data_IF_325785632523
#
_entry.id   IF_325785632523
#
_cell.length_a   1.000
_cell.length_b   1.000
_cell.length_c   1.000
_cell.angle_alpha   90.00
_cell.angle_beta   90.00
_cell.angle_gamma   90.00
#
_symmetry.space_group_name_H-M   'P 1'
#
loop_
_entity.id
_entity.type
_entity.pdbx_description
1 polymer ?
#
# COMPACT_ATOMS: atom_id res chain seq x y z
N UNK A 1 31.92 44.27 -84.21
CA UNK A 1 32.72 43.05 -84.21
C UNK A 1 33.70 43.47 -82.86
N UNK A 2 33.37 41.76 -82.04
CA UNK A 2 34.45 42.17 -80.67
C UNK A 2 33.26 41.92 -80.26
N UNK A 3 33.16 40.89 -79.76
CA UNK A 3 33.21 39.61 -78.93
C UNK A 3 33.10 39.84 -77.37
N UNK A 4 32.45 38.65 -76.70
CA UNK A 4 32.52 38.26 -75.18
C UNK A 4 33.78 37.62 -74.95
N UNK A 5 33.90 37.46 -73.56
CA UNK A 5 34.49 36.85 -72.80
C UNK A 5 33.91 36.76 -71.67
N UNK A 6 33.42 35.23 -71.82
CA UNK A 6 33.11 34.44 -70.42
C UNK A 6 34.44 34.57 -69.06
N UNK A 7 33.72 35.69 -68.35
CA UNK A 7 35.35 35.09 -66.94
C UNK A 7 34.14 33.44 -66.03
N UNK A 8 34.92 32.37 -66.97
CA UNK A 8 35.44 31.14 -66.49
C UNK A 8 34.79 31.16 -64.94
N UNK A 9 34.12 30.72 -64.63
CA UNK A 9 33.35 30.54 -63.20
C UNK A 9 34.20 29.28 -62.70
N UNK A 10 35.71 29.25 -62.93
CA UNK A 10 36.02 27.90 -62.86
C UNK A 10 36.02 27.83 -61.06
N UNK A 11 34.98 27.26 -60.25
CA UNK A 11 34.84 26.34 -59.14
C UNK A 11 36.00 25.19 -59.28
N UNK A 12 37.51 25.93 -58.41
CA UNK A 12 38.31 24.84 -58.33
C UNK A 12 37.53 24.70 -56.62
N UNK A 13 36.81 23.73 -56.59
CA UNK A 13 36.78 23.93 -55.06
C UNK A 13 37.91 23.21 -54.53
N UNK A 14 39.00 23.53 -53.40
CA UNK A 14 40.00 22.78 -53.42
C UNK A 14 39.39 21.68 -52.02
N UNK A 15 40.06 20.90 -52.63
CA UNK A 15 39.86 19.43 -52.23
C UNK A 15 39.40 19.77 -50.38
N UNK A 16 39.83 19.87 -50.13
CA UNK A 16 39.98 20.30 -48.12
C UNK A 16 38.57 21.12 -47.89
N UNK A 17 38.01 22.04 -48.55
CA UNK A 17 36.43 22.43 -48.47
C UNK A 17 35.60 21.61 -49.20
N UNK A 18 35.69 20.66 -50.19
CA UNK A 18 34.72 19.55 -50.20
C UNK A 18 34.88 18.48 -48.90
N UNK A 19 35.78 18.08 -48.41
CA UNK A 19 35.57 17.46 -47.27
C UNK A 19 35.19 17.90 -46.23
N UNK A 20 35.58 19.28 -45.68
CA UNK A 20 34.58 19.91 -44.82
C UNK A 20 33.41 20.17 -44.52
N UNK A 21 32.85 20.16 -45.65
CA UNK A 21 31.31 20.22 -46.46
C UNK A 21 30.73 18.66 -45.97
N UNK A 22 31.47 17.76 -46.29
CA UNK A 22 30.92 16.53 -46.35
C UNK A 22 30.78 15.78 -44.84
N UNK A 23 32.19 16.37 -43.85
CA UNK A 23 31.86 16.18 -42.29
C UNK A 23 30.99 16.84 -42.06
N UNK A 24 31.03 18.06 -42.34
CA UNK A 24 29.92 18.74 -41.62
C UNK A 24 28.24 18.34 -42.10
N UNK A 25 28.16 17.76 -43.02
CA UNK A 25 26.69 17.10 -43.81
C UNK A 25 26.54 16.04 -42.47
N UNK A 26 27.42 14.91 -42.45
CA UNK A 26 28.09 13.62 -41.80
C UNK A 26 27.68 13.84 -40.30
N UNK A 27 28.21 15.37 -39.60
CA UNK A 27 27.60 15.49 -38.37
C UNK A 27 26.13 16.15 -38.14
N UNK A 28 25.76 16.57 -38.90
CA UNK A 28 24.23 16.88 -38.58
C UNK A 28 23.07 15.76 -38.71
N UNK A 29 23.58 14.59 -39.87
CA UNK A 29 22.75 13.56 -39.27
C UNK A 29 23.15 12.89 -38.53
N UNK A 30 24.55 12.82 -38.17
CA UNK A 30 24.71 11.74 -36.65
C UNK A 30 23.85 12.84 -35.64
N UNK A 31 24.06 13.99 -35.58
CA UNK A 31 23.44 14.89 -33.92
C UNK A 31 22.23 14.70 -34.48
N UNK A 32 21.39 15.00 -35.34
CA UNK A 32 19.87 14.43 -36.27
C UNK A 32 19.68 13.24 -35.29
N UNK A 33 20.01 12.57 -35.58
CA UNK A 33 19.82 10.62 -34.93
C UNK A 33 20.15 10.75 -33.60
N UNK A 34 21.07 11.34 -32.91
CA UNK A 34 21.63 11.32 -31.67
C UNK A 34 20.10 11.96 -30.82
N UNK A 35 19.73 12.87 -31.42
CA UNK A 35 19.02 13.94 -30.73
C UNK A 35 17.49 12.88 -30.86
N UNK A 36 17.25 12.23 -32.02
CA UNK A 36 16.29 11.40 -31.96
C UNK A 36 16.22 10.31 -31.05
N UNK A 37 17.84 9.75 -30.70
CA UNK A 37 17.68 8.58 -30.21
C UNK A 37 17.04 9.00 -28.75
N UNK A 38 17.89 9.93 -28.40
CA UNK A 38 17.87 10.91 -27.07
C UNK A 38 16.17 11.24 -26.68
N UNK A 39 15.84 11.63 -27.56
CA UNK A 39 14.30 12.05 -27.02
C UNK A 39 12.90 10.78 -27.12
N UNK A 40 13.54 9.57 -27.71
CA UNK A 40 12.70 8.36 -27.48
C UNK A 40 13.60 7.80 -26.72
N UNK A 41 14.53 7.48 -25.99
CA UNK A 41 14.90 6.58 -24.63
C UNK A 41 14.01 7.49 -23.67
N UNK A 42 14.24 9.02 -23.59
CA UNK A 42 13.59 10.22 -22.57
C UNK A 42 11.67 9.44 -22.67
N UNK A 43 11.30 9.31 -23.55
CA UNK A 43 10.03 9.51 -24.11
C UNK A 43 9.39 7.53 -23.09
N UNK A 44 10.50 6.69 -23.78
CA UNK A 44 10.17 5.40 -23.16
C UNK A 44 10.54 5.27 -21.61
N UNK A 45 11.12 5.76 -20.82
CA UNK A 45 11.42 6.02 -19.48
C UNK A 45 9.95 6.97 -18.79
N UNK A 46 10.03 7.76 -19.27
CA UNK A 46 8.43 8.31 -19.01
C UNK A 46 7.13 7.50 -19.48
N UNK A 47 7.15 6.91 -20.11
CA UNK A 47 5.97 5.87 -20.26
C UNK A 47 5.92 4.58 -19.50
N UNK A 48 7.51 4.26 -18.80
CA UNK A 48 7.71 3.34 -18.18
C UNK A 48 7.29 3.69 -16.65
N UNK A 49 7.74 5.31 -16.42
CA UNK A 49 7.86 5.51 -15.10
C UNK A 49 5.79 5.32 -14.38
N UNK A 50 5.17 5.83 -15.81
CA UNK A 50 4.05 5.83 -15.88
C UNK A 50 2.89 4.57 -15.88
N UNK A 51 3.47 3.34 -16.33
CA UNK A 51 3.28 2.34 -16.01
C UNK A 51 3.35 1.94 -14.36
N UNK A 52 4.75 1.84 -13.79
CA UNK A 52 4.64 1.92 -12.46
C UNK A 52 3.95 3.08 -11.56
N UNK A 53 3.86 3.76 -12.05
CA UNK A 53 2.38 4.25 -11.17
C UNK A 53 1.54 4.04 -11.32
N UNK A 54 0.71 3.69 -12.40
CA UNK A 54 -0.42 3.14 -12.35
C UNK A 54 -0.89 1.44 -11.62
N UNK A 55 0.60 0.80 -11.89
CA UNK A 55 0.73 -0.27 -10.96
C UNK A 55 0.74 -0.30 -9.82
N UNK A 56 1.38 0.85 -9.20
CA UNK A 56 1.09 1.00 -7.73
C UNK A 56 0.00 1.41 -7.32
N UNK A 57 -0.73 2.50 -8.03
CA UNK A 57 -2.03 2.67 -7.54
C UNK A 57 -3.11 1.67 -7.88
N UNK A 58 -3.13 0.78 -8.43
CA UNK A 58 -3.84 -0.38 -8.86
C UNK A 58 -3.72 -1.56 -7.11
N UNK A 59 -2.07 -1.85 -7.16
CA UNK A 59 -1.89 -2.82 -5.85
C UNK A 59 -2.57 -1.77 -4.51
N UNK A 60 -2.37 -0.42 -4.39
CA UNK A 60 -2.68 0.05 -3.28
C UNK A 60 -4.10 -0.40 -3.15
N UNK A 61 -4.87 0.02 -4.11
CA UNK A 61 -6.47 0.14 -4.44
C UNK A 61 -7.10 -1.32 -3.81
N UNK A 62 -6.65 -2.32 -4.35
CA UNK A 62 -6.26 -3.48 -3.87
C UNK A 62 -6.23 -3.61 -2.53
N UNK A 63 -4.99 -3.77 -1.75
CA UNK A 63 -4.78 -3.51 -0.76
C UNK A 63 -5.90 -2.90 0.24
N UNK A 64 -6.14 -1.53 -0.15
CA UNK A 64 -7.20 -0.99 0.70
C UNK A 64 -8.49 -1.69 0.88
N UNK A 65 -8.54 -2.31 -0.23
CA UNK A 65 -9.86 -3.49 -0.06
C UNK A 65 -9.37 -4.51 0.54
N UNK A 66 -8.88 -4.90 0.49
CA UNK A 66 -8.52 -6.31 1.69
C UNK A 66 -8.36 -5.82 2.92
N UNK A 67 -8.10 -4.54 3.22
CA UNK A 67 -7.73 -4.14 4.89
C UNK A 67 -9.41 -3.76 5.17
N UNK A 68 -10.09 -3.32 3.89
CA UNK A 68 -11.50 -3.00 4.64
C UNK A 68 -12.03 -4.33 5.03
N UNK A 69 -12.53 -5.30 3.94
CA UNK A 69 -12.68 -6.39 4.48
C UNK A 69 -12.63 -7.09 5.60
N UNK A 70 -11.10 -7.01 5.70
CA UNK A 70 -10.54 -7.42 7.25
C UNK A 70 -10.93 -7.24 8.61
N UNK A 71 -10.88 -5.03 8.47
CA UNK A 71 -12.02 -4.66 9.10
C UNK A 71 -13.09 -4.63 9.58
N UNK A 72 -13.76 -5.12 8.60
CA UNK A 72 -15.52 -5.31 8.92
C UNK A 72 -15.83 -6.97 10.23
N UNK A 73 -14.85 -7.69 8.83
CA UNK A 73 -14.73 -9.17 9.70
C UNK A 73 -13.97 -9.16 11.38
N UNK A 74 -13.16 -8.30 11.09
CA UNK A 74 -13.04 -7.96 12.71
C UNK A 74 -14.04 -6.98 13.70
N UNK A 75 -14.61 -6.14 13.07
CA UNK A 75 -16.12 -5.90 14.07
C UNK A 75 -17.10 -6.51 14.07
N UNK A 76 -16.86 -7.19 12.93
CA UNK A 76 -18.21 -8.48 13.15
C UNK A 76 -17.79 -9.26 14.49
N UNK A 77 -16.50 -10.19 14.46
CA UNK A 77 -16.01 -11.14 15.43
C UNK A 77 -15.94 -10.02 17.02
N UNK A 78 -15.46 -9.03 16.75
CA UNK A 78 -15.63 -8.27 17.93
C UNK A 78 -16.52 -7.83 18.55
N UNK A 79 -17.72 -7.85 18.09
CA UNK A 79 -19.13 -7.38 18.37
C UNK A 79 -19.94 -9.06 18.87
N UNK A 80 -19.89 -10.12 18.36
CA UNK A 80 -19.85 -11.27 18.87
C UNK A 80 -19.27 -12.08 20.11
N UNK A 81 -17.83 -11.45 20.41
CA UNK A 81 -16.76 -11.82 21.22
C UNK A 81 -17.70 -10.56 22.84
N UNK A 82 -18.14 -9.23 22.34
CA UNK A 82 -18.47 -8.79 23.26
C UNK A 82 -19.97 -9.83 23.91
N UNK A 83 -20.84 -10.34 22.88
CA UNK A 83 -22.11 -11.09 23.67
C UNK A 83 -21.59 -12.06 24.29
N UNK A 84 -20.62 -12.86 23.44
CA UNK A 84 -20.31 -14.10 24.35
C UNK A 84 -19.92 -13.71 26.06
N UNK A 85 -19.08 -12.37 25.95
CA UNK A 85 -18.45 -11.79 27.40
C UNK A 85 -19.79 -11.34 28.28
N UNK A 86 -20.93 -11.10 27.46
CA UNK A 86 -22.13 -10.43 28.75
C UNK A 86 -22.78 -11.32 29.04
N UNK A 87 -23.06 -12.56 28.26
CA UNK A 87 -23.23 -13.72 28.76
C UNK A 87 -22.56 -14.37 29.89
N UNK A 88 -21.38 -14.30 29.73
CA UNK A 88 -20.33 -15.52 30.69
C UNK A 88 -20.68 -14.14 31.85
N UNK A 89 -20.43 -13.31 31.63
CA UNK A 89 -20.89 -12.34 33.16
C UNK A 89 -22.51 -12.73 33.75
N UNK A 90 -23.36 -12.72 32.68
CA UNK A 90 -24.27 -12.81 33.73
C UNK A 90 -24.48 -14.33 34.17
N UNK A 91 -24.26 -15.11 33.42
CA UNK A 91 -24.00 -16.59 34.27
C UNK A 91 -23.72 -16.50 35.17
N UNK A 92 -21.92 -15.67 35.23
CA UNK A 92 -21.19 -16.11 36.78
C UNK A 92 -22.24 -15.51 37.44
N UNK A 93 -22.80 -14.06 37.28
CA UNK A 93 -23.59 -13.33 38.29
C UNK A 93 -24.64 -14.28 39.28
N UNK A 94 -25.52 -15.00 38.29
CA UNK A 94 -26.53 -16.06 38.43
C UNK A 94 -25.72 -17.21 39.63
N UNK A 95 -24.99 -17.58 38.71
CA UNK A 95 -23.98 -18.55 39.86
C UNK A 95 -23.47 -18.24 41.04
N UNK A 96 -22.65 -17.21 41.20
CA UNK A 96 -22.73 -16.44 42.82
C UNK A 96 -23.89 -16.19 43.45
N UNK A 97 -25.30 -15.57 43.11
CA UNK A 97 -25.49 -15.27 43.76
C UNK A 97 -26.55 -16.76 44.35
N UNK A 98 -26.66 -17.79 43.40
CA UNK A 98 -26.59 -19.07 44.13
C UNK A 98 -26.23 -19.79 44.68
N UNK A 99 -24.82 -19.67 44.91
CA UNK A 99 -23.86 -20.31 45.65
C UNK A 99 -24.00 -19.13 47.22
N UNK A 100 -24.05 -17.90 47.12
CA UNK A 100 -24.25 -16.98 47.78
C UNK A 100 -25.38 -17.73 48.80
N UNK A 101 -26.61 -17.92 48.18
CA UNK A 101 -27.75 -18.67 48.61
C UNK A 101 -27.68 -19.63 49.48
N UNK A 102 -26.88 -21.25 48.93
CA UNK A 102 -26.04 -22.27 49.59
C UNK A 102 -25.32 -21.77 50.60
N UNK A 103 -24.73 -20.74 50.56
CA UNK A 103 -23.76 -20.13 52.15
C UNK A 103 -24.56 -19.90 53.16
N UNK A 104 -25.70 -19.06 53.25
CA UNK A 104 -26.69 -19.15 53.88
C UNK A 104 -27.49 -20.08 54.56
N UNK A 105 -27.92 -21.44 53.48
CA UNK A 105 -28.40 -22.52 53.99
C UNK A 105 -27.40 -23.15 54.82
N UNK A 106 -26.26 -23.23 54.61
CA UNK A 106 -25.06 -23.97 55.44
C UNK A 106 -25.17 -23.16 56.42
N UNK A 107 -24.90 -22.02 56.89
CA UNK A 107 -24.93 -21.16 57.82
C UNK A 107 -26.05 -21.43 59.17
N UNK A 108 -27.10 -21.62 58.32
CA UNK A 108 -28.06 -21.71 59.27
C UNK A 108 -28.42 -23.45 59.37
N UNK A 109 -28.52 -24.25 58.86
CA UNK A 109 -28.68 -25.96 58.79
C UNK A 109 -27.64 -26.24 59.83
N UNK A 110 -26.39 -25.93 59.74
CA UNK A 110 -25.03 -26.45 60.19
C UNK A 110 -24.52 -27.42 59.23
N UNK A 111 -25.03 -28.06 58.18
CA UNK A 111 -24.51 -28.91 57.06
C UNK A 111 -23.90 -28.20 56.52
N UNK A 112 -22.72 -29.29 56.11
CA UNK A 112 -22.02 -28.57 55.28
C UNK A 112 -22.02 -28.83 53.88
N UNK A 113 -22.15 -27.93 52.56
CA UNK A 113 -22.59 -28.07 51.44
C UNK A 113 -21.25 -27.75 50.85
N UNK A 114 -20.86 -28.43 49.17
CA UNK A 114 -19.85 -28.52 48.60
C UNK A 114 -20.54 -27.02 47.70
N UNK A 115 -19.68 -26.20 48.13
CA UNK A 115 -20.03 -24.91 47.24
C UNK A 115 -19.06 -24.47 46.19
N UNK A 116 -19.39 -25.16 44.76
CA UNK A 116 -17.71 -24.52 43.99
C UNK A 116 -17.26 -23.58 43.81
N UNK A 117 -16.17 -23.37 43.70
CA UNK A 117 -15.96 -21.73 43.33
C UNK A 117 -15.56 -21.86 42.13
N UNK A 118 -15.75 -20.26 42.34
CA UNK A 118 -15.55 -19.40 40.60
C UNK A 118 -14.67 -19.29 40.01
N UNK A 119 -13.74 -20.11 38.88
CA UNK A 119 -12.34 -19.50 38.40
C UNK A 119 -12.49 -17.93 38.18
N UNK A 120 -11.11 -17.00 38.90
CA UNK A 120 -11.71 -15.86 38.26
C UNK A 120 -10.57 -15.42 36.39
N UNK A 121 -10.54 -16.80 36.78
CA UNK A 121 -9.39 -17.09 34.76
C UNK A 121 -10.99 -17.32 33.79
N UNK A 122 -12.03 -17.37 34.33
CA UNK A 122 -13.61 -16.97 33.53
C UNK A 122 -13.16 -15.48 32.84
N UNK A 123 -13.52 -14.93 34.03
CA UNK A 123 -13.64 -13.20 33.70
C UNK A 123 -12.60 -12.22 33.45
N UNK A 124 -10.91 -13.12 32.74
CA UNK A 124 -10.01 -12.56 31.98
C UNK A 124 -9.69 -13.57 30.94
N UNK A 125 -10.43 -14.11 30.02
CA UNK A 125 -10.03 -15.12 29.17
C UNK A 125 -8.96 -14.42 28.04
N UNK A 126 -8.37 -13.33 28.04
CA UNK A 126 -7.90 -12.76 26.58
C UNK A 126 -7.36 -11.36 27.02
N UNK A 127 -6.42 -11.53 28.08
CA UNK A 127 -5.76 -9.93 27.96
C UNK A 127 -4.73 -9.63 26.83
N UNK A 128 -5.55 -9.38 26.07
CA UNK A 128 -4.87 -9.10 25.14
C UNK A 128 -3.18 -7.92 25.05
N UNK A 129 -1.69 -8.66 25.36
CA UNK A 129 -0.89 -8.00 25.93
C UNK A 129 -0.76 -6.57 24.58
N UNK A 130 -1.21 -6.57 23.33
CA UNK A 130 -1.44 -5.18 22.56
C UNK A 130 -2.22 -4.01 22.92
N UNK A 131 -2.20 -3.05 22.80
CA UNK A 131 -3.17 -2.00 22.47
C UNK A 131 -3.62 -2.04 21.56
N UNK A 132 -5.11 -2.27 20.71
CA UNK A 132 -5.40 -1.91 19.42
C UNK A 132 -4.86 -0.52 19.06
N UNK A 133 -4.01 -0.48 18.08
CA UNK A 133 -3.01 0.40 17.09
C UNK A 133 -4.02 1.25 15.70
N UNK A 134 -4.63 2.08 17.00
CA UNK A 134 -5.43 2.66 15.46
C UNK A 134 -4.77 2.83 14.09
N UNK A 135 -5.00 2.06 13.09
CA UNK A 135 -4.57 2.31 11.90
C UNK A 135 -4.34 4.11 11.43
N UNK A 136 -3.35 4.57 11.61
CA UNK A 136 -4.22 6.25 11.21
C UNK A 136 -4.55 6.42 9.50
N UNK A 137 -5.10 7.26 9.12
CA UNK A 137 -5.73 7.29 8.40
C UNK A 137 -4.76 7.77 7.15
N UNK A 138 -3.96 7.32 6.44
CA UNK A 138 -2.58 7.51 5.76
C UNK A 138 -3.19 8.06 4.38
N UNK A 139 -4.63 8.58 4.21
CA UNK A 139 -4.84 8.44 2.98
C UNK A 139 -5.56 10.13 3.17
N UNK A 140 -5.71 10.82 4.07
CA UNK A 140 -5.72 12.49 4.67
C UNK A 140 -4.63 13.47 4.11
N UNK A 141 -3.95 13.57 2.57
CA UNK A 141 -3.41 14.75 1.78
C UNK A 141 -3.97 15.44 1.06
#
# INVERSE_FOLDING_TARGET
MQQSQPVSSGSDSDPRYANMDERKRKRMLSNRESARRSRMKKQQHLDELLKEVNQLKSQNSEIAQKTDVVTQHYIAFESENNVLRAQMMELTDRLRSLNSVLQFMQDASGFAMDIPEIPDTLLEPWQLPCPVQTIPNVFQC
#
